data_IF_394396327378
#
_entry.id   IF_394396327378
#
_cell.length_a   1.000
_cell.length_b   1.000
_cell.length_c   1.000
_cell.angle_alpha   90.00
_cell.angle_beta   90.00
_cell.angle_gamma   90.00
#
_symmetry.space_group_name_H-M   'P 1'
#
loop_
_entity.id
_entity.type
_entity.pdbx_description
1 polymer ?
#
# COMPACT_ATOMS: atom_id res chain seq x y z
N UNK A 1 -11.50 15.33 -25.25
CA UNK A 1 -12.60 14.44 -23.94
C UNK A 1 -10.91 14.15 -23.27
N UNK A 2 -9.70 13.86 -23.66
CA UNK A 2 -8.93 12.99 -23.06
C UNK A 2 -7.95 13.13 -22.14
N UNK A 3 -8.16 14.33 -21.01
CA UNK A 3 -7.23 14.87 -20.12
C UNK A 3 -7.44 14.73 -19.09
N UNK A 4 -8.91 14.04 -18.48
CA UNK A 4 -9.49 13.48 -16.72
C UNK A 4 -8.96 12.79 -16.60
N UNK A 5 -8.45 11.55 -17.34
CA UNK A 5 -8.52 10.23 -16.66
C UNK A 5 -7.02 9.83 -16.67
N UNK A 6 -6.15 10.77 -16.62
CA UNK A 6 -4.60 10.37 -16.27
C UNK A 6 -4.17 11.09 -15.05
N UNK A 7 -3.98 9.75 -14.61
CA UNK A 7 -3.73 9.56 -12.62
C UNK A 7 -2.55 10.22 -12.49
N UNK A 8 -1.72 10.32 -13.25
CA UNK A 8 -0.27 10.99 -13.32
C UNK A 8 -0.53 12.14 -14.54
N UNK A 9 -0.99 13.18 -14.23
CA UNK A 9 -1.13 14.88 -14.90
C UNK A 9 0.52 15.06 -15.64
N UNK A 10 1.21 14.26 -16.34
CA UNK A 10 2.40 14.41 -16.91
C UNK A 10 2.00 14.41 -18.34
N UNK A 11 2.29 15.72 -19.36
CA UNK A 11 1.62 15.55 -20.92
C UNK A 11 2.71 14.68 -21.63
N UNK A 12 3.47 14.26 -20.93
CA UNK A 12 4.55 13.19 -21.91
C UNK A 12 4.23 11.56 -20.88
N UNK A 13 3.03 11.21 -20.45
CA UNK A 13 2.66 9.62 -20.26
C UNK A 13 1.49 9.31 -20.76
N UNK A 14 1.24 8.96 -21.64
CA UNK A 14 0.09 8.27 -22.14
C UNK A 14 -0.35 7.26 -21.25
N UNK A 15 -1.80 6.65 -21.71
CA UNK A 15 -2.90 6.21 -20.79
C UNK A 15 -1.90 4.58 -20.51
N UNK A 16 -1.14 3.84 -21.91
CA UNK A 16 -0.61 2.87 -21.84
C UNK A 16 0.09 2.90 -20.92
N UNK A 17 1.32 3.71 -20.62
CA UNK A 17 2.92 4.03 -19.62
C UNK A 17 2.13 4.47 -18.14
N UNK A 18 0.77 4.77 -17.86
CA UNK A 18 0.13 4.81 -17.10
C UNK A 18 -0.41 4.02 -16.31
N UNK A 19 -1.26 2.73 -17.19
CA UNK A 19 -1.45 1.61 -16.73
C UNK A 19 -0.13 0.68 -16.32
N UNK A 20 0.83 0.86 -17.15
CA UNK A 20 1.90 0.22 -16.94
C UNK A 20 2.80 0.31 -15.49
N UNK A 21 2.84 1.47 -15.23
CA UNK A 21 3.34 2.31 -14.16
C UNK A 21 2.31 2.14 -12.85
N UNK A 22 1.22 2.07 -13.13
CA UNK A 22 0.11 1.81 -11.91
C UNK A 22 0.46 0.44 -11.47
N UNK A 23 0.70 -0.95 -12.55
CA UNK A 23 0.62 -2.36 -12.44
C UNK A 23 2.32 -2.35 -11.66
N UNK A 24 3.06 -1.83 -12.04
CA UNK A 24 4.57 -1.67 -11.59
C UNK A 24 4.64 -1.61 -9.99
N UNK A 25 3.87 -0.67 -9.70
CA UNK A 25 3.49 0.25 -8.31
C UNK A 25 2.85 -0.87 -7.38
N UNK A 26 2.15 -1.62 -7.90
CA UNK A 26 1.03 -3.06 -7.59
C UNK A 26 2.01 -3.80 -7.03
N UNK A 27 3.01 -4.56 -7.91
CA UNK A 27 3.81 -5.74 -7.65
C UNK A 27 4.90 -5.24 -6.49
N UNK A 28 5.25 -4.09 -6.86
CA UNK A 28 6.45 -3.06 -5.81
C UNK A 28 6.22 -3.43 -4.70
N UNK A 29 4.59 -3.00 -4.32
CA UNK A 29 4.06 -2.84 -2.76
C UNK A 29 3.33 -4.24 -2.36
N UNK A 30 3.15 -4.98 -3.47
CA UNK A 30 2.89 -6.09 -3.07
C UNK A 30 4.01 -7.17 -2.16
N UNK A 31 5.59 -6.99 -2.84
CA UNK A 31 6.61 -7.63 -2.58
C UNK A 31 7.09 -6.76 -1.37
N UNK A 32 7.28 -5.54 -1.65
CA UNK A 32 7.29 -5.13 -0.02
C UNK A 32 6.88 -4.92 1.18
N UNK A 33 5.28 -5.37 0.71
CA UNK A 33 4.45 -5.72 1.87
C UNK A 33 5.31 -7.25 2.75
N UNK A 34 5.43 -7.99 1.26
CA UNK A 34 5.58 -9.33 1.97
C UNK A 34 6.95 -9.45 2.54
N UNK A 35 8.14 -8.89 2.30
CA UNK A 35 8.90 -8.59 3.12
C UNK A 35 9.08 -7.44 4.15
N UNK A 36 8.27 -6.92 3.96
CA UNK A 36 7.81 -5.96 5.26
C UNK A 36 7.45 -7.06 6.57
N UNK A 37 6.42 -7.71 6.39
CA UNK A 37 5.49 -8.67 7.30
C UNK A 37 6.88 -9.74 7.29
N UNK A 38 6.88 -10.69 6.80
CA UNK A 38 8.48 -11.17 7.00
C UNK A 38 9.24 -10.96 7.86
N UNK A 39 9.86 -10.04 7.74
CA UNK A 39 10.38 -9.32 8.65
C UNK A 39 10.29 -8.76 10.08
N UNK A 40 8.96 -8.73 10.05
CA UNK A 40 8.69 -7.89 11.48
C UNK A 40 7.87 -9.21 11.72
N UNK A 41 7.22 -10.20 11.31
CA UNK A 41 7.06 -11.38 11.89
C UNK A 41 8.02 -12.46 12.86
N UNK A 42 9.41 -12.17 12.09
CA UNK A 42 10.27 -12.94 12.77
C UNK A 42 10.71 -11.80 13.87
N UNK A 43 10.79 -10.33 14.36
CA UNK A 43 11.08 -9.28 15.10
C UNK A 43 9.97 -9.72 16.39
N UNK A 44 8.60 -10.12 15.98
CA UNK A 44 7.74 -10.17 16.75
C UNK A 44 7.91 -12.37 17.16
N UNK A 45 7.59 -12.75 16.63
CA UNK A 45 7.94 -14.25 17.38
C UNK A 45 9.06 -14.96 16.99
N UNK A 46 9.94 -14.15 16.70
CA UNK A 46 11.54 -14.84 17.13
C UNK A 46 11.65 -15.81 16.11
N UNK A 47 11.01 -16.44 15.35
CA UNK A 47 11.14 -17.07 14.22
C UNK A 47 10.74 -17.18 12.61
N UNK A 48 10.82 -17.19 11.46
CA UNK A 48 10.39 -16.94 10.42
C UNK A 48 8.80 -18.01 9.86
N UNK A 49 7.81 -17.46 10.19
CA UNK A 49 6.84 -17.75 9.28
C UNK A 49 5.96 -17.27 8.03
N UNK A 50 5.58 -18.37 7.45
CA UNK A 50 5.05 -18.26 6.13
C UNK A 50 3.90 -17.25 5.90
N UNK A 51 3.98 -16.05 5.12
CA UNK A 51 3.65 -15.07 5.15
C UNK A 51 2.96 -14.98 3.87
N UNK A 52 1.52 -13.78 3.93
CA UNK A 52 0.48 -14.07 2.39
C UNK A 52 0.16 -15.32 2.10
N UNK A 53 -1.30 -15.26 1.74
CA UNK A 53 -2.41 -16.31 1.83
C UNK A 53 -2.24 -16.70 0.06
N UNK A 54 -1.35 -16.61 -0.62
CA UNK A 54 -1.45 -16.39 -2.37
C UNK A 54 0.24 -17.23 -2.41
N UNK A 55 0.20 -17.78 -3.40
CA UNK A 55 1.10 -18.17 -4.35
C UNK A 55 2.41 -16.93 -4.10
N UNK A 56 3.68 -17.04 -4.25
CA UNK A 56 4.99 -16.14 -4.49
C UNK A 56 5.07 -15.26 -3.07
N UNK A 57 6.38 -14.30 -3.21
CA UNK A 57 6.36 -13.23 -2.39
C UNK A 57 5.78 -12.01 -2.98
N UNK A 58 4.32 -11.88 -2.27
CA UNK A 58 3.91 -10.67 -2.00
C UNK A 58 2.37 -10.89 -1.46
N UNK A 59 1.36 -9.93 -0.88
CA UNK A 59 0.53 -9.98 -0.44
C UNK A 59 -0.56 -9.33 -0.70
N UNK A 60 -1.69 -9.78 -1.65
CA UNK A 60 -2.89 -8.78 -1.90
C UNK A 60 -3.26 -7.92 -1.24
N UNK A 61 -3.40 -7.13 0.08
CA UNK A 61 -3.89 -6.32 0.40
C UNK A 61 -2.72 -4.96 0.07
N UNK A 62 -1.61 -5.20 0.50
CA UNK A 62 -0.41 -4.29 -0.19
C UNK A 62 -0.11 -4.30 -1.60
N UNK A 63 -0.62 -5.16 -2.25
CA UNK A 63 -0.42 -4.96 -4.10
C UNK A 63 -1.51 -4.16 -4.52
N UNK A 64 -2.84 -4.35 -4.03
CA UNK A 64 -3.86 -3.36 -3.70
C UNK A 64 -4.33 -2.15 -3.10
N UNK A 65 -3.84 -2.41 -2.22
CA UNK A 65 -3.88 -0.57 -1.65
C UNK A 65 -2.24 0.09 -1.89
N UNK A 66 -1.34 -0.20 -2.60
CA UNK A 66 -0.28 0.27 -3.20
C UNK A 66 -0.57 1.62 -4.15
N UNK A 67 -1.74 -0.05 -5.39
CA UNK A 67 -2.30 1.07 -6.20
C UNK A 67 -3.03 2.20 -5.89
N UNK A 68 -4.05 2.10 -4.91
CA UNK A 68 -5.26 2.95 -4.51
C UNK A 68 -4.47 4.08 -3.91
N UNK A 69 -3.71 3.66 -3.09
CA UNK A 69 -2.97 4.84 -2.39
C UNK A 69 -2.05 5.82 -3.88
N UNK A 70 -1.59 5.50 -4.73
CA UNK A 70 -1.54 6.16 -5.95
C UNK A 70 -2.46 6.90 -6.69
N UNK A 71 -3.41 6.10 -6.82
CA UNK A 71 -4.34 6.99 -7.58
C UNK A 71 -5.19 7.97 -6.66
N UNK A 72 -5.50 7.67 -5.77
CA UNK A 72 -6.14 8.84 -4.51
C UNK A 72 -5.31 9.72 -4.14
N UNK A 73 -3.54 9.56 -3.72
CA UNK A 73 -3.20 10.80 -2.94
C UNK A 73 -1.96 11.42 -3.81
N UNK A 74 -1.64 11.12 -5.14
CA UNK A 74 -0.80 11.42 -6.32
C UNK A 74 -1.36 12.85 -6.82
N UNK A 75 -2.65 12.92 -6.58
CA UNK A 75 -3.03 14.12 -7.31
C UNK A 75 -3.08 15.58 -6.26
N UNK A 76 -2.57 14.83 -4.68
CA UNK A 76 -2.06 15.70 -3.91
C UNK A 76 -0.69 16.19 -3.53
N UNK A 77 0.07 15.30 -4.61
CA UNK A 77 1.88 15.81 -4.66
C UNK A 77 2.20 16.98 -3.95
N UNK A 78 1.36 18.00 -4.26
CA UNK A 78 2.16 19.60 -3.86
C UNK A 78 1.63 19.56 -2.09
N UNK A 79 1.43 19.23 -1.80
CA UNK A 79 0.77 19.09 -0.51
C UNK A 79 1.16 17.95 0.19
N UNK A 80 2.53 17.67 0.97
CA UNK A 80 3.07 16.58 1.46
C UNK A 80 2.20 15.96 2.51
N UNK A 81 1.26 16.81 3.75
CA UNK A 81 0.68 16.63 4.79
C UNK A 81 -0.24 15.98 4.39
N UNK A 82 -1.24 16.53 2.72
CA UNK A 82 -2.52 15.68 2.52
C UNK A 82 -2.32 14.60 2.05
N UNK A 83 -0.99 14.32 1.23
CA UNK A 83 -0.72 12.88 1.11
C UNK A 83 -0.32 11.79 2.29
N UNK A 84 -0.10 12.65 2.83
CA UNK A 84 0.10 11.51 4.64
C UNK A 84 -1.23 10.89 5.13
N UNK A 85 -1.60 12.09 4.97
CA UNK A 85 -2.89 12.10 6.15
C UNK A 85 -4.18 10.94 5.25
N UNK A 86 -3.76 11.57 3.76
CA UNK A 86 -5.05 10.61 3.59
C UNK A 86 -4.41 9.36 3.07
N UNK A 87 -2.92 9.09 3.18
CA UNK A 87 -2.79 7.55 2.92
C UNK A 87 -3.04 6.92 4.21
N UNK A 88 -2.95 7.54 5.65
CA UNK A 88 -3.51 6.70 6.97
C UNK A 88 -4.72 6.55 7.27
N UNK A 89 -5.49 7.79 6.40
CA UNK A 89 -7.12 7.20 6.33
C UNK A 89 -7.54 5.93 5.36
N UNK A 90 -6.79 6.08 4.12
CA UNK A 90 -7.09 4.76 3.10
C UNK A 90 -6.87 3.44 3.84
N UNK A 91 -5.43 3.93 4.39
CA UNK A 91 -4.79 2.69 4.77
C UNK A 91 -6.01 2.07 6.03
N UNK A 92 -6.13 2.84 6.63
CA UNK A 92 -7.02 2.53 7.77
C UNK A 92 -8.66 1.91 8.21
N UNK A 93 -9.12 2.73 6.61
CA UNK A 93 -10.38 2.05 5.85
C UNK A 93 -10.12 0.45 5.46
N UNK A 94 -8.84 0.41 4.51
CA UNK A 94 -8.73 -1.00 3.87
C UNK A 94 -8.38 -1.77 4.80
N UNK A 95 -7.64 -1.34 5.86
CA UNK A 95 -7.18 -2.59 6.82
C UNK A 95 -8.49 -3.32 7.66
N UNK A 96 -9.19 -2.05 8.26
CA UNK A 96 -10.47 -2.25 9.41
C UNK A 96 -11.38 -3.23 8.64
N UNK A 97 -11.98 -2.49 7.29
CA UNK A 97 -13.03 -3.05 6.42
C UNK A 97 -12.82 -4.54 5.88
N UNK A 98 -11.18 -4.74 5.43
CA UNK A 98 -10.92 -5.90 5.24
C UNK A 98 -10.80 -7.19 6.16
N UNK A 99 -10.06 -6.72 6.94
CA UNK A 99 -10.05 -7.32 8.22
C UNK A 99 -11.57 -8.15 8.79
N UNK A 100 -12.25 -6.92 9.02
CA UNK A 100 -13.96 -7.25 9.55
C UNK A 100 -14.37 -8.18 8.21
N UNK A 101 -14.29 -7.87 6.78
CA UNK A 101 -15.05 -8.80 6.19
C UNK A 101 -14.57 -10.21 6.65
N UNK A 102 -13.30 -10.59 6.22
CA UNK A 102 -12.89 -11.52 6.38
C UNK A 102 -12.84 -12.65 7.60
N UNK A 103 -13.15 -11.58 8.97
CA UNK A 103 -13.08 -12.38 10.35
C UNK A 103 -14.91 -12.46 10.43
N UNK A 104 -15.81 -11.54 10.04
CA UNK A 104 -16.90 -11.75 10.18
C UNK A 104 -17.83 -12.55 9.47
N UNK A 105 -17.45 -12.39 7.79
CA UNK A 105 -18.17 -13.02 6.66
C UNK A 105 -17.60 -14.74 6.57
N UNK A 106 -16.44 -14.80 6.50
CA UNK A 106 -15.32 -15.82 5.90
C UNK A 106 -14.41 -16.76 7.54
N UNK A 107 -15.22 -15.77 8.63
CA UNK A 107 -14.11 -16.63 9.82
C UNK A 107 -13.04 -16.74 9.82
N UNK A 108 -11.88 -16.23 9.15
CA UNK A 108 -10.76 -15.92 8.31
C UNK A 108 -9.93 -14.76 9.23
N UNK A 109 -8.94 -14.94 10.02
CA UNK A 109 -8.55 -14.05 10.83
C UNK A 109 -7.21 -14.03 9.92
N UNK A 110 -6.54 -12.87 8.89
CA UNK A 110 -5.36 -12.97 8.49
C UNK A 110 -4.12 -12.01 9.02
N UNK A 111 -4.30 -11.44 10.60
CA UNK A 111 -3.78 -11.08 10.98
C UNK A 111 -4.35 -10.62 12.20
N UNK A 112 -3.78 -10.24 13.65
CA UNK A 112 -4.26 -10.21 14.57
C UNK A 112 -3.67 -8.99 15.47
N UNK A 113 -3.82 -7.97 15.23
CA UNK A 113 -3.11 -6.58 16.07
C UNK A 113 -3.14 -6.97 17.41
N UNK A 114 -4.35 -7.43 18.31
CA UNK A 114 -4.13 -7.78 19.87
C UNK A 114 -3.13 -8.53 19.97
N UNK A 115 -2.63 -9.13 19.53
CA UNK A 115 -1.22 -10.26 19.89
C UNK A 115 -0.43 -10.09 19.37
N UNK A 116 -0.11 -8.71 18.48
CA UNK A 116 1.31 -8.37 17.88
C UNK A 116 1.98 -7.23 18.76
N UNK A 117 3.58 -7.53 18.88
CA UNK A 117 4.29 -6.33 19.58
C UNK A 117 3.47 -4.83 18.72
N UNK A 118 3.89 -3.80 19.77
CA UNK A 118 4.08 -2.54 19.27
C UNK A 118 2.55 -2.03 18.83
N UNK A 119 1.32 -2.58 19.44
CA UNK A 119 -0.33 -2.92 18.92
C UNK A 119 -0.51 -1.32 19.68
N UNK A 120 -0.50 -0.62 19.88
CA UNK A 120 -0.61 1.14 20.45
C UNK A 120 -1.61 1.63 19.40
N UNK A 121 -2.94 1.56 20.07
CA UNK A 121 -3.87 2.67 19.15
C UNK A 121 -4.67 1.55 18.07
N UNK A 122 -4.89 0.24 19.01
CA UNK A 122 -5.39 -1.02 18.67
C UNK A 122 -6.94 -1.13 18.00
N UNK A 123 -7.31 -1.00 17.18
CA UNK A 123 -8.85 -1.57 17.49
C UNK A 123 -9.64 -2.35 16.83
N UNK A 124 -9.75 -3.30 17.58
CA UNK A 124 -10.55 -4.70 17.26
C UNK A 124 -9.57 -5.45 16.89
N UNK A 125 -8.64 -5.41 16.94
CA UNK A 125 -7.50 -6.04 16.31
C UNK A 125 -6.91 -6.19 14.86
N UNK A 126 -8.12 -5.72 14.07
CA UNK A 126 -8.13 -5.35 12.80
C UNK A 126 -7.07 -4.10 12.08
N UNK A 127 -7.08 -2.70 13.31
CA UNK A 127 -6.25 -1.84 12.75
C UNK A 127 -5.11 -1.35 14.01
N UNK A 128 -3.96 -0.90 13.97
CA UNK A 128 -3.21 -0.05 14.86
C UNK A 128 -3.09 1.13 14.24
N UNK A 129 -1.99 2.27 15.60
CA UNK A 129 -1.83 3.32 14.56
C UNK A 129 -0.31 3.21 14.13
N UNK A 130 0.54 2.10 14.71
CA UNK A 130 1.93 1.55 14.01
C UNK A 130 1.59 1.44 12.39
N UNK A 131 0.64 0.74 12.15
CA UNK A 131 0.73 0.19 11.03
C UNK A 131 0.00 1.95 10.03
N UNK A 132 -0.95 2.24 10.38
CA UNK A 132 -1.19 3.48 10.12
C UNK A 132 0.16 4.19 9.43
N UNK A 133 0.39 5.05 10.70
CA UNK A 133 1.95 5.98 10.06
C UNK A 133 2.77 5.06 9.15
N UNK A 134 2.97 3.75 9.28
CA UNK A 134 3.96 3.21 8.57
C UNK A 134 3.55 3.29 6.96
N UNK A 135 2.33 2.83 6.87
CA UNK A 135 1.64 2.76 5.16
C UNK A 135 1.93 4.85 4.63
N UNK A 136 1.42 5.30 5.61
CA UNK A 136 1.62 7.12 5.76
C UNK A 136 3.10 7.48 5.06
N UNK A 137 4.13 7.06 5.50
CA UNK A 137 5.18 7.64 5.39
C UNK A 137 5.92 6.48 4.01
N UNK A 138 5.27 5.08 4.43
CA UNK A 138 5.65 4.66 2.44
C UNK A 138 4.91 5.10 1.54
N UNK A 139 4.18 5.83 1.62
CA UNK A 139 3.02 6.28 0.28
C UNK A 139 3.57 8.06 0.17
N UNK A 140 4.73 8.72 1.41
CA UNK A 140 5.24 9.93 1.11
C UNK A 140 6.09 9.09 0.12
N UNK A 141 7.40 8.02 0.41
CA UNK A 141 8.54 7.51 -0.61
C UNK A 141 7.23 7.03 -1.91
N UNK A 142 6.45 6.56 -1.95
CA UNK A 142 5.65 6.10 -3.07
C UNK A 142 5.78 7.16 -4.14
N UNK A 143 4.94 8.16 -3.38
CA UNK A 143 4.84 9.34 -4.36
C UNK A 143 6.13 10.18 -4.70
N UNK A 144 7.03 10.35 -3.88
CA UNK A 144 8.00 11.55 -4.05
C UNK A 144 9.52 10.96 -4.51
N UNK A 145 9.68 9.57 -4.00
CA UNK A 145 10.44 8.87 -5.09
C UNK A 145 10.35 7.74 -6.31
N UNK A 146 8.99 6.73 -6.01
CA UNK A 146 9.31 5.80 -6.80
C UNK A 146 8.54 6.46 -8.03
N UNK A 147 7.11 6.97 -7.60
CA UNK A 147 6.63 7.12 -9.04
C UNK A 147 7.55 8.24 -9.81
N UNK A 148 7.85 9.55 -9.48
CA UNK A 148 8.99 10.10 -9.84
C UNK A 148 10.05 9.09 -11.29
N UNK A 149 10.51 8.44 -10.34
CA UNK A 149 11.58 7.58 -10.97
C UNK A 149 11.17 7.05 -12.15
N UNK A 150 9.35 5.87 -12.12
CA UNK A 150 8.89 5.28 -12.93
C UNK A 150 8.59 6.19 -14.08
N UNK A 151 8.06 7.55 -14.22
CA UNK A 151 7.62 8.27 -15.12
C UNK A 151 8.58 8.60 -15.49
N UNK A 152 9.63 8.96 -15.37
CA UNK A 152 11.40 9.04 -16.03
C UNK A 152 11.80 7.87 -16.54
N UNK A 153 11.40 6.88 -16.42
CA UNK A 153 11.99 5.94 -17.25
C UNK A 153 10.96 5.31 -17.78
N UNK A 154 9.64 5.57 -17.86
CA UNK A 154 8.47 5.35 -18.78
C UNK A 154 9.24 6.09 -20.49
N UNK A 155 9.74 7.69 -20.24
CA UNK A 155 9.82 9.01 -21.05
C UNK A 155 11.50 7.64 -22.19
N UNK A 156 12.25 7.29 -20.96
CA UNK A 156 13.32 6.89 -21.76
C UNK A 156 12.89 5.43 -22.85
N UNK A 157 12.05 5.16 -22.73
CA UNK A 157 11.49 4.07 -23.46
C UNK A 157 10.57 3.99 -24.00
N UNK A 158 9.58 5.10 -24.57
CA UNK A 158 8.85 5.93 -25.43
C UNK A 158 9.15 6.89 -26.70
#
# INVERSE_FOLDING_TARGET
>A
MSDKVLIFKDKNVNLKNTINILIIIMVISGICGFIYETLFYRIDLGYFVKRGSTFGPWIPIYFFGGGLLAIFTYRFKDKPLIVFLLACLITGVLEYGTGYVLDELFHTRLWDYNIEIWNFGNINGYICLRSILLFGFANLFLIYYVIPKLISFSKKIS
#
